data_IF_763429599198
#
_entry.id   IF_763429599198
#
_cell.length_a   1.000
_cell.length_b   1.000
_cell.length_c   1.000
_cell.angle_alpha   90.00
_cell.angle_beta   90.00
_cell.angle_gamma   90.00
#
_symmetry.space_group_name_H-M   'P 1'
#
loop_
_entity.id
_entity.type
_entity.pdbx_description
1 polymer ?
#
# COMPACT_ATOMS: atom_id res chain seq x y z
N UNK A 1 1.05 4.73 3.58
CA UNK A 1 0.33 3.57 2.79
C UNK A 1 -1.10 3.54 2.98
N UNK A 2 -1.60 2.86 2.30
CA UNK A 2 -3.30 2.33 2.00
C UNK A 2 -3.81 1.74 3.40
N UNK A 3 -2.74 0.20 2.87
CA UNK A 3 -3.37 -0.76 4.27
C UNK A 3 -2.63 -0.28 5.35
N UNK A 4 -1.64 0.23 5.65
CA UNK A 4 -1.25 1.27 6.90
C UNK A 4 -2.41 1.78 7.20
N UNK A 5 -2.99 3.00 6.69
CA UNK A 5 -3.85 3.74 7.41
C UNK A 5 -5.41 3.24 7.40
N UNK A 6 -5.76 1.87 6.67
CA UNK A 6 -6.81 0.79 6.71
C UNK A 6 -6.55 0.47 8.11
N UNK A 7 -5.54 -0.69 8.60
CA UNK A 7 -5.31 -1.36 9.62
C UNK A 7 -5.19 -0.27 10.43
N UNK A 8 -4.75 0.76 10.61
CA UNK A 8 -4.36 1.91 12.19
C UNK A 8 -6.36 2.11 12.09
N UNK A 9 -7.01 2.91 11.20
CA UNK A 9 -8.04 2.52 11.77
C UNK A 9 -9.29 1.97 12.08
N UNK A 10 -8.80 0.73 11.44
CA UNK A 10 -9.65 -0.49 12.27
C UNK A 10 -8.81 -0.87 13.65
N UNK A 11 -8.12 -1.22 14.02
CA UNK A 11 -7.47 -1.60 15.21
C UNK A 11 -7.78 -0.13 16.47
N UNK A 12 -8.10 0.77 16.12
CA UNK A 12 -8.79 2.09 16.82
C UNK A 12 -9.70 2.06 17.03
N UNK A 13 -10.77 1.26 16.17
CA UNK A 13 -11.91 1.09 16.25
C UNK A 13 -12.81 -0.12 17.01
N UNK A 14 -11.89 -1.32 16.71
CA UNK A 14 -12.01 -2.28 17.20
C UNK A 14 -11.29 -2.72 18.61
N UNK A 15 -10.08 -1.92 18.89
CA UNK A 15 -9.11 -2.36 19.93
C UNK A 15 -8.70 -4.25 20.11
N UNK A 16 -8.69 -4.64 19.13
CA UNK A 16 -7.91 -5.76 18.95
C UNK A 16 -6.92 -6.51 20.07
N UNK A 17 -6.93 -7.65 21.13
CA UNK A 17 -6.18 -8.22 21.67
C UNK A 17 -5.19 -9.14 21.53
N UNK A 18 -4.15 -9.67 21.74
CA UNK A 18 -3.70 -10.45 21.44
C UNK A 18 -3.36 -10.12 20.18
N UNK A 19 -2.83 -11.65 19.67
CA UNK A 19 -1.75 -12.20 18.32
C UNK A 19 -3.05 -12.52 17.40
N UNK A 20 -4.20 -13.15 17.61
CA UNK A 20 -5.39 -13.83 16.57
C UNK A 20 -6.83 -12.67 15.92
N UNK A 21 -6.91 -11.94 17.09
CA UNK A 21 -7.43 -10.49 16.79
C UNK A 21 -6.87 -9.10 15.77
N UNK A 22 -5.41 -9.10 16.04
CA UNK A 22 -4.43 -8.46 15.18
C UNK A 22 -3.83 -8.82 14.46
N UNK A 23 -4.23 -10.37 14.04
CA UNK A 23 -4.22 -10.86 12.39
C UNK A 23 -5.37 -10.70 11.93
N UNK A 24 -6.51 -10.82 12.57
CA UNK A 24 -7.96 -10.58 11.81
C UNK A 24 -8.03 -8.87 11.28
N UNK A 25 -7.51 -7.90 12.20
CA UNK A 25 -7.80 -6.79 11.75
C UNK A 25 -6.51 -6.35 10.75
N UNK A 26 -5.42 -6.91 10.87
CA UNK A 26 -4.38 -7.41 9.52
C UNK A 26 -5.12 -7.43 8.50
N UNK A 27 -5.85 -8.51 7.92
CA UNK A 27 -6.29 -8.89 7.04
C UNK A 27 -7.15 -8.15 6.69
N UNK A 28 -8.56 -7.57 7.47
CA UNK A 28 -8.94 -6.79 6.89
C UNK A 28 -8.98 -5.64 6.39
N UNK A 29 -7.50 -4.66 6.83
CA UNK A 29 -7.38 -3.55 6.51
C UNK A 29 -6.26 -3.65 5.18
N UNK A 30 -5.88 -5.18 5.31
CA UNK A 30 -5.58 -5.44 3.72
C UNK A 30 -5.78 -5.56 2.90
N UNK A 31 -7.31 -6.37 2.71
CA UNK A 31 -8.94 -6.66 2.02
C UNK A 31 -9.25 -5.42 1.78
N UNK A 32 -9.39 -4.61 2.69
CA UNK A 32 -9.65 -2.74 2.25
C UNK A 32 -9.16 -2.61 1.30
N UNK A 33 -7.56 -2.29 1.57
CA UNK A 33 -6.61 -1.16 0.75
C UNK A 33 -6.84 -2.30 -0.43
N UNK A 34 -6.70 -3.55 -0.58
CA UNK A 34 -6.83 -3.93 -1.66
C UNK A 34 -8.02 -3.87 -3.09
N UNK A 35 -9.19 -3.93 -2.16
CA UNK A 35 -10.58 -3.45 -2.95
C UNK A 35 -9.97 -1.85 -3.34
N UNK A 36 -9.56 -1.19 -2.69
CA UNK A 36 -9.50 0.62 -3.18
C UNK A 36 -8.44 0.69 -3.69
N UNK A 37 -7.37 -0.17 -4.13
CA UNK A 37 -6.40 -0.41 -5.30
C UNK A 37 -6.96 -1.51 -6.05
N UNK A 38 -7.91 -1.98 -6.51
CA UNK A 38 -8.22 -2.46 -7.82
C UNK A 38 -9.30 -1.67 -8.52
N UNK A 39 -10.04 -0.50 -7.35
CA UNK A 39 -11.14 0.34 -7.60
C UNK A 39 -10.47 1.27 -8.84
N UNK A 40 -9.13 1.84 -7.71
CA UNK A 40 -8.04 2.77 -8.82
C UNK A 40 -7.96 2.48 -9.98
N UNK A 41 -7.36 1.21 -10.17
CA UNK A 41 -6.59 0.57 -11.52
C UNK A 41 -7.79 0.54 -12.33
N UNK A 42 -8.99 0.00 -11.73
CA UNK A 42 -10.20 0.26 -12.93
C UNK A 42 -10.96 1.60 -13.33
N UNK A 43 -10.78 2.43 -12.69
CA UNK A 43 -11.27 3.89 -13.07
C UNK A 43 -10.02 4.40 -13.61
N UNK A 44 -8.90 4.49 -13.34
CA UNK A 44 -7.87 5.02 -14.34
C UNK A 44 -6.84 4.47 -15.32
N UNK A 45 -7.20 2.60 -15.20
CA UNK A 45 -6.53 2.28 -16.06
C UNK A 45 -5.39 2.03 -16.00
N UNK A 46 -4.37 2.69 -15.21
CA UNK A 46 -3.00 2.46 -14.88
C UNK A 46 -2.79 1.66 -13.90
N UNK A 47 -1.82 0.97 -13.69
CA UNK A 47 -1.30 0.19 -12.15
C UNK A 47 -1.11 1.33 -11.38
N UNK A 48 -1.66 1.22 -9.96
CA UNK A 48 -1.53 2.20 -8.88
C UNK A 48 0.36 1.72 -7.97
N UNK A 49 0.57 0.54 -8.26
CA UNK A 49 1.72 -0.03 -8.10
C UNK A 49 2.85 -0.09 -8.91
N UNK A 50 3.82 0.25 -8.87
CA UNK A 50 5.14 0.15 -10.34
C UNK A 50 5.35 -0.89 -9.94
N UNK A 51 5.92 -1.99 -10.92
CA UNK A 51 6.98 -2.96 -10.22
C UNK A 51 8.34 -2.83 -10.22
N UNK A 52 8.82 -1.59 -10.12
CA UNK A 52 10.26 -0.99 -10.31
C UNK A 52 10.18 -0.63 -8.41
N UNK A 53 11.63 -1.08 -8.25
CA UNK A 53 12.35 -1.16 -6.93
C UNK A 53 12.83 0.08 -6.28
N UNK A 54 13.07 0.31 -5.52
CA UNK A 54 13.48 1.44 -4.52
C UNK A 54 15.54 1.43 -5.61
N UNK A 55 16.15 0.63 -5.74
CA UNK A 55 17.32 0.39 -6.76
C UNK A 55 16.87 0.99 -7.54
N UNK A 56 16.03 0.69 -8.60
CA UNK A 56 15.85 0.89 -10.24
C UNK A 56 15.56 2.85 -10.42
N UNK A 57 14.70 2.71 -8.86
CA UNK A 57 14.55 4.19 -9.00
C UNK A 57 15.81 5.34 -8.66
N UNK A 58 16.49 4.85 -7.72
CA UNK A 58 18.28 5.75 -7.62
C UNK A 58 18.69 5.67 -9.03
N UNK A 59 18.68 4.56 -9.93
CA UNK A 59 19.35 4.70 -11.27
C UNK A 59 18.98 5.63 -12.16
N UNK A 60 17.77 5.60 -11.87
CA UNK A 60 16.78 6.08 -12.69
C UNK A 60 17.05 7.84 -12.41
N UNK A 61 17.09 8.52 -11.33
CA UNK A 61 17.55 9.75 -11.13
C UNK A 61 19.10 10.36 -11.21
N UNK A 62 19.68 9.49 -10.97
CA UNK A 62 21.52 9.81 -11.35
C UNK A 62 21.27 9.75 -12.82
N UNK A 63 20.78 8.89 -13.77
CA UNK A 63 20.75 8.90 -15.42
C UNK A 63 19.94 10.03 -15.79
N UNK A 64 18.81 10.80 -15.12
CA UNK A 64 18.10 11.96 -15.30
C UNK A 64 19.26 13.19 -14.88
N UNK A 65 20.01 13.26 -13.45
CA UNK A 65 20.97 14.16 -13.37
C UNK A 65 21.75 14.21 -13.84
N UNK A 66 22.83 13.01 -14.15
CA UNK A 66 23.91 13.18 -15.13
C UNK A 66 23.60 13.59 -16.59
N UNK A 67 22.24 13.21 -17.32
CA UNK A 67 21.70 13.98 -18.49
C UNK A 67 21.75 15.52 -18.69
N UNK A 68 21.66 15.91 -17.47
CA UNK A 68 21.73 17.23 -18.07
C UNK A 68 23.05 18.07 -17.73
#
# INVERSE_FOLDING_TARGET
MLAEATTTELTRQTNPQGLEENKAVAKRGGTVAGNARKEIEAQTGKPVISKQNAIDFAKLIEDVTKNK
#
